data_IF_816541622970
#
_entry.id   IF_816541622970
#
_cell.length_a   1.000
_cell.length_b   1.000
_cell.length_c   1.000
_cell.angle_alpha   90.00
_cell.angle_beta   90.00
_cell.angle_gamma   90.00
#
_symmetry.space_group_name_H-M   'P 1'
#
loop_
_entity.id
_entity.type
_entity.pdbx_description
1 polymer ?
#
# COMPACT_ATOMS: atom_id res chain seq x y z
N UNK A 1 2.46 -38.78 -38.04
CA UNK A 1 1.66 -38.09 -37.53
C UNK A 1 2.56 -37.22 -36.24
N UNK A 2 2.98 -36.03 -36.41
CA UNK A 2 3.46 -35.87 -35.17
C UNK A 2 2.80 -35.02 -34.15
N UNK A 3 2.42 -35.63 -33.28
CA UNK A 3 1.38 -34.98 -31.74
C UNK A 3 2.61 -33.80 -31.33
N UNK A 4 1.92 -32.84 -31.55
CA UNK A 4 2.63 -31.72 -30.86
C UNK A 4 2.21 -31.06 -29.55
N UNK A 5 3.12 -31.45 -28.58
CA UNK A 5 2.65 -31.16 -27.11
C UNK A 5 2.43 -29.31 -27.17
N UNK A 6 0.78 -29.41 -26.50
CA UNK A 6 0.43 -28.31 -26.14
C UNK A 6 1.62 -28.08 -24.75
N UNK A 7 2.49 -27.34 -24.90
CA UNK A 7 3.24 -26.87 -23.66
C UNK A 7 1.93 -25.64 -22.70
N UNK A 8 1.52 -26.39 -21.75
CA UNK A 8 0.45 -25.69 -21.38
C UNK A 8 1.43 -24.75 -20.14
N UNK A 9 1.38 -23.12 -20.91
CA UNK A 9 1.93 -22.49 -19.21
C UNK A 9 1.07 -22.32 -18.52
N UNK A 10 1.83 -22.94 -17.22
CA UNK A 10 1.38 -23.12 -15.78
C UNK A 10 1.42 -21.38 -15.66
N UNK A 11 0.13 -20.99 -15.58
CA UNK A 11 -0.23 -19.73 -15.01
C UNK A 11 -0.45 -20.24 -13.40
N UNK A 12 0.58 -19.59 -12.91
CA UNK A 12 1.64 -19.78 -11.57
C UNK A 12 0.05 -18.91 -10.57
N UNK A 13 -0.73 -19.74 -10.20
CA UNK A 13 -1.86 -19.20 -9.24
C UNK A 13 -0.90 -18.59 -8.31
N UNK A 14 -0.69 -17.19 -7.79
CA UNK A 14 -0.45 -16.60 -6.59
C UNK A 14 -1.52 -16.64 -5.55
N UNK A 15 -1.17 -18.08 -4.94
CA UNK A 15 -2.26 -18.56 -3.54
C UNK A 15 -2.38 -17.59 -2.55
N UNK A 16 -1.62 -16.75 -2.06
CA UNK A 16 -1.30 -15.61 -1.66
C UNK A 16 -0.55 -14.95 -1.84
N UNK A 17 -1.42 -13.09 -1.57
CA UNK A 17 -1.00 -12.03 -2.04
C UNK A 17 -1.14 -11.00 -1.38
N UNK A 18 -0.93 -9.95 -1.48
CA UNK A 18 -1.70 -8.65 -1.25
C UNK A 18 -1.98 -7.61 -2.61
N UNK A 19 -3.10 -7.47 -2.72
CA UNK A 19 -3.60 -5.99 -3.60
C UNK A 19 -3.47 -5.27 -3.21
N UNK A 20 -2.52 -3.91 -3.75
CA UNK A 20 -2.05 -2.94 -2.92
C UNK A 20 -2.68 -1.51 -3.85
N UNK A 21 -3.62 -0.68 -3.02
CA UNK A 21 -3.54 0.31 -4.22
C UNK A 21 -2.96 1.68 -3.45
N UNK A 22 -1.99 2.08 -4.20
CA UNK A 22 -1.64 3.38 -3.80
C UNK A 22 -2.28 4.85 -4.02
N UNK A 23 -2.43 5.64 -3.82
CA UNK A 23 -3.36 6.97 -4.08
C UNK A 23 -2.56 8.06 -3.95
N UNK A 24 -2.19 8.34 -5.18
CA UNK A 24 -1.33 10.24 -4.75
C UNK A 24 -2.69 11.18 -5.50
N UNK A 25 -3.75 10.94 -4.45
CA UNK A 25 -5.22 11.89 -4.57
C UNK A 25 -4.57 13.47 -4.12
N UNK A 26 -3.51 13.59 -3.32
CA UNK A 26 -3.87 15.28 -2.53
C UNK A 26 -2.12 15.51 -2.24
N UNK A 27 -1.13 15.24 -3.44
CA UNK A 27 0.10 15.56 -3.27
C UNK A 27 0.03 16.25 -5.29
N UNK A 28 0.34 17.54 -4.94
CA UNK A 28 0.55 18.60 -6.58
C UNK A 28 1.51 17.96 -7.42
N UNK A 29 2.27 16.73 -7.02
CA UNK A 29 3.60 15.99 -7.90
C UNK A 29 3.32 15.11 -8.52
N UNK A 30 4.12 14.13 -9.39
CA UNK A 30 3.98 12.88 -9.27
C UNK A 30 5.02 12.32 -8.38
N UNK A 31 4.47 11.01 -7.59
CA UNK A 31 4.83 10.20 -6.37
C UNK A 31 5.95 9.02 -7.66
N UNK A 32 6.81 9.17 -6.93
CA UNK A 32 7.88 7.49 -8.02
C UNK A 32 7.99 6.91 -6.46
N UNK A 33 7.93 5.71 -6.89
CA UNK A 33 8.34 4.23 -5.94
C UNK A 33 10.05 4.15 -6.49
N UNK A 34 10.50 4.53 -5.19
CA UNK A 34 11.82 4.57 -4.95
C UNK A 34 12.15 3.00 -4.37
N UNK A 35 12.11 2.21 -4.04
CA UNK A 35 12.49 0.60 -3.16
C UNK A 35 11.02 -0.38 -2.95
N UNK A 36 10.72 -1.29 -2.64
CA UNK A 36 10.12 -2.35 -2.86
C UNK A 36 10.84 -3.66 -2.01
N UNK A 37 10.46 -3.90 -1.18
CA UNK A 37 10.97 -5.32 -0.72
C UNK A 37 9.71 -6.21 -0.66
N UNK A 38 10.04 -7.26 -0.95
CA UNK A 38 8.64 -8.62 -0.67
C UNK A 38 9.58 -10.21 -0.26
N UNK A 39 9.32 -9.67 1.77
CA UNK A 39 9.72 -10.86 2.01
C UNK A 39 9.41 -11.76 2.21
N UNK A 40 7.53 -11.83 1.40
CA UNK A 40 6.86 -13.47 1.83
C UNK A 40 6.22 -13.30 0.15
N UNK A 41 5.84 -14.91 -0.57
CA UNK A 41 5.18 -14.30 -1.69
C UNK A 41 6.02 -14.04 -3.03
N UNK A 42 5.34 -13.47 -3.87
CA UNK A 42 5.69 -12.84 -5.27
C UNK A 42 4.88 -12.36 -5.99
N UNK A 43 5.94 -11.30 -6.93
CA UNK A 43 5.35 -10.13 -7.57
C UNK A 43 4.42 -10.59 -8.73
N UNK A 44 3.40 -10.05 -9.24
CA UNK A 44 2.91 -10.95 -10.45
C UNK A 44 2.72 -10.20 -11.32
N UNK A 45 3.37 -9.19 -11.45
CA UNK A 45 3.68 -7.60 -12.01
C UNK A 45 4.93 -7.07 -12.02
N UNK A 46 5.75 -7.36 -13.44
CA UNK A 46 7.25 -6.96 -13.35
C UNK A 46 7.10 -6.00 -14.87
N UNK A 47 7.32 -4.58 -15.27
CA UNK A 47 8.10 -4.27 -13.84
C UNK A 47 6.64 -3.45 -13.13
N UNK A 48 7.52 -3.17 -11.72
CA UNK A 48 6.12 -2.30 -11.34
C UNK A 48 5.79 -0.87 -11.17
N UNK A 49 5.30 -0.56 -11.60
CA UNK A 49 4.57 1.21 -11.57
C UNK A 49 5.73 1.95 -11.46
N UNK A 50 6.65 2.63 -11.52
CA UNK A 50 7.70 3.41 -10.57
C UNK A 50 6.91 4.85 -10.46
N UNK A 51 5.78 5.27 -10.92
CA UNK A 51 5.62 6.75 -11.26
C UNK A 51 3.89 6.79 -10.86
N UNK A 52 3.05 7.53 -10.38
CA UNK A 52 1.67 8.03 -9.87
C UNK A 52 2.07 9.17 -9.69
N UNK A 53 0.90 9.64 -10.69
CA UNK A 53 0.82 10.95 -11.37
C UNK A 53 -0.43 11.43 -10.34
N UNK A 54 -0.40 12.97 -9.80
CA UNK A 54 -1.22 13.40 -9.53
C UNK A 54 -2.58 13.23 -9.64
N UNK A 55 -3.41 13.29 -8.78
CA UNK A 55 -4.96 12.84 -8.29
C UNK A 55 -5.18 11.70 -9.55
N UNK A 56 -4.54 10.72 -9.23
CA UNK A 56 -4.11 9.16 -9.62
C UNK A 56 -4.04 8.16 -8.74
N UNK A 57 -4.49 7.31 -8.98
CA UNK A 57 -4.12 5.43 -8.28
C UNK A 57 -3.85 4.38 -8.68
N UNK A 58 -2.55 3.38 -8.25
CA UNK A 58 -1.81 2.49 -8.88
C UNK A 58 -2.11 1.32 -8.02
N UNK A 59 -2.67 0.65 -8.74
CA UNK A 59 -3.66 -1.15 -8.01
C UNK A 59 -2.41 -2.28 -8.79
N UNK A 60 -2.16 -2.93 -7.68
CA UNK A 60 -0.89 -3.74 -7.79
C UNK A 60 -0.98 -5.02 -6.77
N UNK A 61 -0.34 -6.68 -7.55
CA UNK A 61 -0.26 -7.69 -7.11
C UNK A 61 0.87 -7.97 -6.18
N UNK A 62 0.95 -7.81 -4.83
CA UNK A 62 2.31 -8.02 -4.30
C UNK A 62 2.51 -9.38 -3.70
N UNK A 63 3.60 -9.74 -3.68
CA UNK A 63 3.40 -11.10 -1.69
C UNK A 63 3.16 -10.29 -0.66
N UNK A 64 2.46 -11.97 -0.29
CA UNK A 64 1.72 -11.62 0.67
C UNK A 64 2.28 -10.97 2.28
N UNK A 65 3.90 -10.32 2.33
CA UNK A 65 4.49 -9.58 3.17
C UNK A 65 5.39 -9.17 2.62
N UNK A 66 5.82 -7.65 2.63
CA UNK A 66 6.86 -6.72 2.15
C UNK A 66 6.55 -4.90 2.70
N UNK A 67 7.40 -4.19 2.00
CA UNK A 67 7.44 -2.83 2.10
C UNK A 67 7.56 -2.03 1.20
N UNK A 68 6.90 -0.59 0.97
CA UNK A 68 7.19 -0.02 -0.80
C UNK A 68 7.39 1.32 0.51
N UNK A 69 8.62 2.02 -0.17
CA UNK A 69 8.91 3.34 -0.25
C UNK A 69 8.39 4.01 -1.32
N UNK A 70 7.73 5.42 -1.09
CA UNK A 70 7.35 5.96 -2.20
C UNK A 70 7.76 7.90 -1.92
N UNK A 71 7.83 8.38 -2.78
CA UNK A 71 9.01 9.47 -2.78
C UNK A 71 7.96 10.64 -3.37
N UNK A 72 8.31 12.17 -3.22
CA UNK A 72 7.45 13.09 -4.05
C UNK A 72 8.52 14.21 -3.41
N UNK A 73 8.83 15.42 -4.75
CA UNK A 73 9.49 16.61 -4.12
C UNK A 73 7.89 17.18 -3.24
N UNK A 74 8.46 18.05 -2.16
CA UNK A 74 7.55 19.54 -1.64
C UNK A 74 7.76 20.31 -1.99
N UNK A 75 6.82 21.54 -1.95
CA UNK A 75 7.43 22.88 -1.76
C UNK A 75 8.60 23.22 -0.45
N UNK A 76 9.44 23.89 -1.44
CA UNK A 76 10.66 24.67 -0.81
C UNK A 76 11.62 23.31 -1.17
N UNK A 77 11.63 22.37 -1.90
CA UNK A 77 13.02 21.70 -2.41
C UNK A 77 13.45 20.99 -1.61
N UNK A 78 13.00 20.56 -1.00
CA UNK A 78 13.14 19.30 -0.29
C UNK A 78 12.03 17.83 -1.02
N UNK A 79 12.30 16.83 -0.04
CA UNK A 79 11.65 15.46 -1.36
C UNK A 79 11.16 14.70 0.30
N UNK A 80 9.91 14.98 0.12
CA UNK A 80 9.60 13.59 1.50
C UNK A 80 9.15 11.81 0.59
N UNK A 81 9.30 11.10 1.86
CA UNK A 81 9.05 10.15 1.47
C UNK A 81 8.08 9.33 2.58
N UNK A 82 7.45 8.21 2.56
CA UNK A 82 6.20 7.13 2.63
C UNK A 82 6.58 6.25 3.07
N UNK A 83 6.95 5.30 3.75
CA UNK A 83 6.91 3.60 3.90
C UNK A 83 5.53 3.23 4.32
N UNK A 84 5.24 2.11 3.07
CA UNK A 84 3.71 1.39 3.57
C UNK A 84 4.17 -0.12 3.72
N UNK A 85 4.24 -0.76 4.81
CA UNK A 85 4.67 -1.71 5.11
C UNK A 85 3.34 -2.82 5.51
N UNK A 86 3.00 -4.19 4.82
CA UNK A 86 2.02 -4.86 5.00
C UNK A 86 2.22 -6.60 5.57
N UNK A 87 1.53 -7.36 6.35
CA UNK A 87 1.78 -8.74 6.64
C UNK A 87 0.69 -9.01 6.68
N UNK A 88 -0.11 -9.74 5.43
CA UNK A 88 -1.09 -10.37 5.38
C UNK A 88 -0.77 -11.91 5.28
N UNK A 89 -1.32 -12.38 6.14
CA UNK A 89 -1.06 -13.97 6.55
C UNK A 89 -2.36 -14.47 6.04
N UNK A 90 -2.31 -15.16 5.12
CA UNK A 90 -3.10 -16.15 4.46
C UNK A 90 -4.16 -17.19 5.80
N UNK A 91 -5.22 -16.93 5.98
CA UNK A 91 -6.49 -17.16 7.12
C UNK A 91 -6.49 -18.98 7.34
N UNK A 92 -5.25 -19.01 7.89
CA UNK A 92 -5.51 -20.45 8.50
C UNK A 92 -5.09 -20.54 9.91
N UNK A 93 -4.74 -19.69 10.43
CA UNK A 93 -4.41 -19.09 11.85
C UNK A 93 -5.51 -18.50 12.17
N UNK A 94 -6.26 -18.55 13.65
CA UNK A 94 -7.55 -17.29 14.09
C UNK A 94 -6.64 -16.19 14.91
N UNK A 95 -5.13 -15.88 14.90
CA UNK A 95 -4.84 -15.73 15.87
C UNK A 95 -4.05 -14.05 15.06
N UNK A 96 -3.12 -14.37 13.89
CA UNK A 96 -2.76 -13.43 12.94
C UNK A 96 -3.57 -12.82 12.24
N UNK A 97 -3.75 -11.77 12.63
CA UNK A 97 -4.56 -10.57 11.31
C UNK A 97 -3.73 -10.18 10.70
N UNK A 98 -4.13 -9.68 9.65
CA UNK A 98 -3.58 -8.60 8.74
C UNK A 98 -3.10 -7.61 9.26
N UNK A 99 -1.65 -6.62 9.04
CA UNK A 99 -0.91 -6.22 9.36
C UNK A 99 -0.19 -5.39 8.87
N UNK A 100 -0.40 -3.71 9.11
CA UNK A 100 0.26 -2.39 8.25
C UNK A 100 1.08 -1.50 8.99
N UNK A 101 1.81 -1.54 8.93
CA UNK A 101 2.41 0.27 9.51
C UNK A 101 2.98 1.09 8.25
N UNK A 102 2.60 2.17 8.74
CA UNK A 102 2.87 3.90 8.00
C UNK A 102 3.61 4.45 8.73
N UNK A 103 4.82 4.95 7.79
CA UNK A 103 5.39 6.28 8.83
C UNK A 103 6.16 7.24 7.06
N UNK A 104 6.44 8.49 7.45
CA UNK A 104 6.25 9.77 6.77
C UNK A 104 7.24 10.49 6.94
N UNK A 105 8.22 11.06 6.61
CA UNK A 105 8.96 12.37 6.69
C UNK A 105 10.26 12.67 5.48
N UNK A 106 11.18 13.31 5.94
CA UNK A 106 12.52 13.95 4.91
C UNK A 106 12.93 12.18 4.29
N UNK A 107 12.86 12.55 2.85
CA UNK A 107 13.12 11.26 2.01
C UNK A 107 14.86 10.88 3.03
N UNK A 108 15.58 11.39 3.13
CA UNK A 108 17.37 11.10 4.04
C UNK A 108 16.94 10.07 4.84
N UNK A 109 15.84 10.51 5.82
CA UNK A 109 15.65 9.83 6.79
C UNK A 109 15.21 8.83 6.98
N UNK A 110 14.16 8.64 5.50
CA UNK A 110 13.68 7.19 4.81
C UNK A 110 14.28 6.29 4.47
N UNK A 111 15.50 6.87 3.57
CA UNK A 111 16.51 6.39 3.27
C UNK A 111 17.05 5.78 4.10
N UNK A 112 17.82 5.77 5.39
CA UNK A 112 17.86 5.21 6.14
C UNK A 112 17.77 4.44 7.30
N UNK A 113 16.10 4.43 6.82
CA UNK A 113 15.62 3.15 7.56
C UNK A 113 15.50 1.58 7.25
N UNK A 114 16.18 0.87 8.78
CA UNK A 114 16.80 -0.70 8.64
C UNK A 114 15.37 -1.06 7.89
N UNK A 115 15.41 -2.04 6.96
CA UNK A 115 14.10 -2.62 6.08
C UNK A 115 13.76 -4.06 6.96
N UNK A 116 14.83 -4.29 7.67
CA UNK A 116 14.66 -5.75 8.90
C UNK A 116 13.96 -5.05 9.99
N UNK A 117 13.99 -3.65 10.70
CA UNK A 117 13.47 -3.05 11.67
C UNK A 117 11.68 -3.03 11.12
N UNK A 118 11.84 -2.50 10.00
CA UNK A 118 10.21 -2.41 8.87
C UNK A 118 9.74 -3.62 9.17
N UNK A 119 10.04 -4.77 8.93
CA UNK A 119 9.33 -5.97 8.91
C UNK A 119 9.33 -6.15 10.24
N UNK A 120 10.31 -5.77 11.45
CA UNK A 120 9.77 -6.74 12.73
C UNK A 120 8.82 -5.60 13.35
N UNK A 121 8.14 -4.20 12.73
CA UNK A 121 7.17 -3.45 13.24
C UNK A 121 6.00 -3.57 12.52
N UNK A 122 6.01 -3.96 11.20
CA UNK A 122 4.79 -4.70 10.64
C UNK A 122 4.16 -5.82 11.40
N UNK A 123 5.03 -6.87 12.04
CA UNK A 123 4.18 -8.13 13.12
C UNK A 123 3.43 -8.08 13.88
N UNK A 124 3.18 -6.45 14.36
CA UNK A 124 2.85 -6.14 15.27
C UNK A 124 1.78 -4.85 14.95
N UNK A 125 1.85 -4.71 14.05
CA UNK A 125 0.93 -3.50 13.04
C UNK A 125 -0.51 -3.72 13.54
N UNK A 126 -1.17 -2.66 13.71
CA UNK A 126 -2.99 -2.10 13.67
C UNK A 126 -3.22 -2.98 11.90
N UNK A 127 -4.54 -3.20 12.00
CA UNK A 127 -5.06 -3.62 10.45
C UNK A 127 -5.34 -1.72 9.74
N UNK A 128 -5.51 -0.77 10.38
CA UNK A 128 -5.81 0.34 10.32
C UNK A 128 -4.67 1.45 10.76
N UNK A 129 -4.19 1.71 10.19
CA UNK A 129 -3.05 3.16 10.14
C UNK A 129 -2.30 4.16 9.88
N UNK A 130 -1.90 5.19 10.11
CA UNK A 130 -1.84 6.61 10.12
C UNK A 130 -0.59 7.37 10.83
N UNK A 131 0.38 8.07 9.74
CA UNK A 131 1.26 8.98 10.46
C UNK A 131 1.25 9.87 9.98
N UNK A 132 1.21 11.08 10.64
CA UNK A 132 1.64 12.61 10.55
C UNK A 132 3.45 13.10 10.65
N UNK A 133 3.77 13.41 9.53
CA UNK A 133 5.32 14.31 10.09
C UNK A 133 4.95 16.00 10.13
N UNK A 134 5.87 16.53 11.80
CA UNK A 134 5.33 17.93 11.69
C UNK A 134 6.38 18.16 11.16
N UNK A 135 7.60 17.84 10.42
CA UNK A 135 8.15 18.90 9.83
C UNK A 135 7.98 18.75 8.12
N UNK A 136 7.52 17.80 7.23
CA UNK A 136 6.90 17.87 6.41
C UNK A 136 6.63 18.12 5.87
N UNK A 137 5.00 18.36 7.25
CA UNK A 137 3.92 18.45 7.28
C UNK A 137 3.20 17.48 6.06
N UNK A 138 3.74 15.76 5.72
CA UNK A 138 3.44 14.79 5.04
C UNK A 138 2.63 13.96 6.15
N UNK A 139 1.76 13.60 5.72
CA UNK A 139 0.90 12.45 6.11
C UNK A 139 0.65 11.10 5.32
N UNK A 140 0.19 10.10 5.26
CA UNK A 140 -0.09 8.73 5.05
C UNK A 140 -1.74 8.21 5.88
N UNK A 141 -2.29 7.70 5.17
CA UNK A 141 -3.00 6.96 5.93
C UNK A 141 -3.35 5.51 5.02
N UNK A 142 -3.25 4.20 5.76
CA UNK A 142 -3.77 2.79 5.32
C UNK A 142 -3.94 2.26 6.14
N UNK A 143 -5.12 1.07 5.09
CA UNK A 143 -5.92 0.13 5.34
C UNK A 143 -6.08 -0.89 4.59
N UNK A 144 -6.34 -2.18 5.42
CA UNK A 144 -6.83 -3.21 5.34
C UNK A 144 -8.04 -3.48 4.42
N UNK A 145 -9.03 -3.31 3.48
CA UNK A 145 -10.59 -3.09 3.41
C UNK A 145 -10.87 -4.84 3.32
N UNK A 146 -10.56 -5.57 3.01
CA UNK A 146 -10.60 -7.23 2.91
C UNK A 146 -9.85 -8.09 2.52
N UNK A 147 -10.65 -8.86 3.76
CA UNK A 147 -8.96 -10.79 3.30
C UNK A 147 -9.92 -11.78 3.09
N UNK A 148 -9.28 -12.09 1.91
CA UNK A 148 -10.57 -13.15 1.60
C UNK A 148 -9.30 -14.60 1.16
N UNK A 149 -9.84 -15.63 1.11
CA UNK A 149 -8.99 -17.43 1.52
C UNK A 149 -7.83 -16.72 0.58
N UNK A 150 -7.19 -16.18 -0.58
CA UNK A 150 -6.54 -16.05 -1.80
C UNK A 150 -5.59 -14.55 -1.64
N UNK A 151 -5.92 -13.85 -1.20
CA UNK A 151 -5.15 -12.43 -1.09
C UNK A 151 -6.04 -11.36 0.07
N UNK A 152 -5.62 -10.41 0.34
CA UNK A 152 -5.60 -8.93 1.25
C UNK A 152 -5.89 -7.73 0.25
N UNK A 153 -7.00 -6.98 0.56
CA UNK A 153 -6.68 -5.29 -0.23
C UNK A 153 -6.16 -4.77 0.84
N UNK A 154 -5.14 -3.93 0.43
CA UNK A 154 -4.72 -2.94 1.05
C UNK A 154 -5.05 -1.82 0.09
N UNK A 155 -5.22 -0.55 1.05
CA UNK A 155 -5.31 0.67 0.49
C UNK A 155 -4.72 1.99 1.58
N UNK A 156 -3.80 2.68 0.58
CA UNK A 156 -3.15 3.86 1.00
C UNK A 156 -3.54 5.32 0.24
N UNK A 157 -3.60 6.25 0.89
CA UNK A 157 -3.92 7.46 0.61
C UNK A 157 -2.46 8.47 1.07
N UNK A 158 -1.90 9.08 0.11
CA UNK A 158 -0.80 9.82 0.65
C UNK A 158 -1.40 11.59 0.44
N UNK A 159 -0.66 12.09 1.10
CA UNK A 159 -0.83 13.57 0.97
C UNK A 159 0.12 14.57 1.98
N UNK A 160 -0.90 15.67 1.67
CA UNK A 160 -0.51 16.97 2.87
C UNK A 160 -1.25 17.16 3.36
N UNK A 161 -1.15 17.98 4.76
CA UNK A 161 -2.45 18.24 5.63
C UNK A 161 -2.35 20.10 5.36
N UNK A 162 -3.03 20.31 5.03
CA UNK A 162 -3.45 22.03 4.93
C UNK A 162 -4.34 22.27 6.20
N UNK A 163 -4.09 22.96 7.22
CA UNK A 163 -4.82 22.99 8.66
C UNK A 163 -6.35 22.90 8.52
N UNK A 164 -7.07 23.28 7.96
CA UNK A 164 -8.31 22.82 7.52
C UNK A 164 -8.99 21.83 7.22
N UNK A 165 -8.46 20.61 6.75
CA UNK A 165 -8.39 19.37 6.26
C UNK A 165 -8.67 18.21 7.52
N UNK A 166 -8.09 18.64 8.37
CA UNK A 166 -8.43 18.31 9.85
C UNK A 166 -9.80 17.95 10.39
N UNK A 167 -10.33 18.21 9.59
CA UNK A 167 -12.06 18.21 9.67
C UNK A 167 -12.50 17.42 8.77
N UNK A 168 -12.18 17.45 8.03
CA UNK A 168 -12.47 16.25 6.98
C UNK A 168 -12.01 15.21 6.91
N UNK A 169 -11.01 15.28 7.37
CA UNK A 169 -10.43 13.59 7.79
C UNK A 169 -11.01 13.09 8.73
N UNK A 170 -11.43 13.45 9.73
CA UNK A 170 -11.87 12.93 10.87
C UNK A 170 -13.73 12.60 10.76
N UNK A 171 -14.30 12.97 9.51
CA UNK A 171 -15.66 12.82 9.05
C UNK A 171 -16.01 11.26 8.70
N UNK A 172 -14.90 10.88 7.92
CA UNK A 172 -15.31 9.94 6.93
C UNK A 172 -15.49 8.32 7.85
N UNK A 173 -14.76 8.68 9.24
CA UNK A 173 -14.96 7.21 10.40
C UNK A 173 -15.80 7.15 11.52
N UNK A 174 -16.58 8.27 11.82
CA UNK A 174 -17.91 7.99 12.83
C UNK A 174 -18.28 7.15 12.09
N UNK A 175 -18.41 6.23 11.22
CA UNK A 175 -19.83 4.78 10.37
C UNK A 175 -18.68 4.01 11.12
N UNK A 176 -18.84 3.08 11.99
CA UNK A 176 -18.84 1.74 12.51
C UNK A 176 -18.30 0.89 11.05
N UNK A 177 -17.55 0.04 11.34
CA UNK A 177 -16.87 -0.43 10.99
C UNK A 177 -17.58 -1.85 9.61
N UNK A 178 -19.04 -1.68 10.00
CA UNK A 178 -20.08 -2.68 9.63
C UNK A 178 -20.67 -2.49 8.43
N UNK A 179 -20.92 -1.11 8.00
CA UNK A 179 -21.51 -0.79 6.74
C UNK A 179 -20.33 0.29 5.69
N UNK A 180 -19.74 -0.23 5.19
CA UNK A 180 -18.83 0.85 3.91
C UNK A 180 -19.31 0.01 3.00
N UNK A 181 -20.75 0.07 2.57
CA UNK A 181 -20.77 -0.01 0.72
C UNK A 181 -19.60 0.06 -0.20
N UNK A 182 -18.78 -0.67 -0.35
CA UNK A 182 -18.09 -0.73 -1.96
C UNK A 182 -18.59 -0.13 -2.75
N UNK A 183 -18.71 0.83 -3.31
CA UNK A 183 -18.78 1.84 -3.87
C UNK A 183 -18.34 1.07 -5.65
N UNK A 184 -19.43 0.43 -5.74
CA UNK A 184 -19.46 -0.83 -6.56
C UNK A 184 -19.25 0.11 -8.08
N UNK A 185 -18.32 0.77 -8.46
CA UNK A 185 -18.25 0.91 -9.50
C UNK A 185 -17.82 -0.21 -10.90
N UNK A 186 -19.32 -0.72 -11.01
CA UNK A 186 -18.58 -2.15 -12.08
C UNK A 186 -18.82 -1.46 -13.43
N UNK A 187 -18.16 -0.82 -14.66
CA UNK A 187 -17.72 -0.52 -15.98
C UNK A 187 -17.77 -1.92 -16.73
N UNK A 188 -18.92 -2.33 -16.99
CA UNK A 188 -19.07 -3.39 -18.35
C UNK A 188 -20.22 -2.36 -18.89
N UNK A 189 -19.42 -2.44 -20.41
CA UNK A 189 -19.98 -2.43 -21.57
C UNK A 189 -21.63 -2.58 -21.85
#
# INVERSE_FOLDING_TARGET
>A
MSRSEVQSDSVEVVRFGTRVTVSNKYLTETMTLDRCNIWYGHLSVDPLPTEILPNSSVKILLGSKGAAQYSCPVSGGETAAWILAWDSRAHNTPVDHDQISVTCGEKSKMDELSWDLIEQIVKRGPQVDKYWDNKTQTCIDAFIVESVADYSILVSDFGFINWDARSKWVTRLTTTPSKLYALHISYMY
#
